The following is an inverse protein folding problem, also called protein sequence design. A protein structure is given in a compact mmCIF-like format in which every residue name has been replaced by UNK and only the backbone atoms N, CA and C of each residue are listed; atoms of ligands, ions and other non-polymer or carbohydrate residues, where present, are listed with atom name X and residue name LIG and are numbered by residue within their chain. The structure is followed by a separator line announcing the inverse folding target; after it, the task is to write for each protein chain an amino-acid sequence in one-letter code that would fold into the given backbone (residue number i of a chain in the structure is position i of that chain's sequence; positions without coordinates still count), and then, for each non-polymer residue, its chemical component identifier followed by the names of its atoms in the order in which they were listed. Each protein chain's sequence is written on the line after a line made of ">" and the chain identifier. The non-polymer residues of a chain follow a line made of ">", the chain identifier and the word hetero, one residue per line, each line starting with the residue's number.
data_IF_174780694008
#
_entry.id   IF_174780694008
#
_cell.length_a   1.000
_cell.length_b   1.000
_cell.length_c   1.000
_cell.angle_alpha   90.00
_cell.angle_beta   90.00
_cell.angle_gamma   90.00
#
_symmetry.space_group_name_H-M   'P 1'
#
loop_
_entity.id
_entity.type
_entity.pdbx_description
1 polymer ?
#
# COMPACT_ATOMS: atom_id res chain seq x y z
N UNK A 1 -29.39 -72.35 -17.94
CA UNK A 1 -27.74 -72.26 -17.74
C UNK A 1 -26.70 -71.68 -18.64
N UNK A 2 -26.28 -70.65 -17.97
CA UNK A 2 -24.31 -70.62 -17.87
C UNK A 2 -24.33 -68.55 -17.59
N UNK A 3 -24.43 -68.54 -16.73
CA UNK A 3 -23.70 -67.15 -16.26
C UNK A 3 -22.35 -67.14 -16.75
N UNK A 4 -21.35 -66.34 -16.97
CA UNK A 4 -20.27 -65.83 -16.94
C UNK A 4 -19.84 -64.10 -16.98
N UNK A 5 -19.80 -63.45 -16.09
CA UNK A 5 -19.57 -62.13 -16.31
C UNK A 5 -18.24 -61.61 -17.09
N UNK A 6 -17.93 -60.18 -18.31
CA UNK A 6 -17.03 -59.45 -17.88
C UNK A 6 -16.98 -58.43 -16.86
N UNK A 7 -16.48 -58.93 -16.12
CA UNK A 7 -15.45 -57.21 -15.52
C UNK A 7 -14.09 -56.75 -16.25
N UNK A 8 -13.91 -55.67 -16.34
CA UNK A 8 -12.37 -55.31 -16.15
C UNK A 8 -12.88 -53.73 -17.30
N UNK A 9 -12.17 -52.43 -17.37
CA UNK A 9 -11.99 -52.03 -15.87
C UNK A 9 -11.82 -50.61 -16.06
N UNK A 10 -11.37 -49.44 -15.40
CA UNK A 10 -10.32 -48.03 -15.37
C UNK A 10 -11.72 -47.08 -15.98
N UNK A 11 -12.47 -46.01 -15.41
CA UNK A 11 -12.31 -44.74 -15.25
C UNK A 11 -11.33 -44.30 -15.60
N UNK A 12 -11.64 -43.63 -16.85
CA UNK A 12 -10.33 -42.39 -17.73
C UNK A 12 -10.55 -41.34 -17.09
N UNK A 13 -9.53 -41.11 -16.09
CA UNK A 13 -8.87 -39.76 -16.36
C UNK A 13 -10.00 -38.77 -16.04
N UNK A 14 -10.73 -37.95 -15.38
CA UNK A 14 -10.67 -36.78 -15.33
C UNK A 14 -9.48 -36.53 -14.55
N UNK A 15 -8.25 -36.35 -15.33
CA UNK A 15 -7.24 -35.96 -14.95
C UNK A 15 -7.13 -34.55 -14.81
N UNK A 16 -7.56 -34.12 -13.35
CA UNK A 16 -7.09 -33.19 -12.58
C UNK A 16 -7.12 -31.42 -14.25
N UNK A 17 -7.82 -30.93 -13.87
CA UNK A 17 -7.96 -29.94 -14.14
C UNK A 17 -8.55 -28.91 -13.06
N UNK A 18 -8.01 -29.37 -12.11
CA UNK A 18 -8.03 -28.57 -10.46
C UNK A 18 -6.43 -28.14 -10.79
N UNK A 19 -6.34 -27.17 -11.72
CA UNK A 19 -5.87 -25.41 -11.65
C UNK A 19 -6.69 -25.30 -10.73
N UNK A 20 -6.38 -24.92 -9.72
CA UNK A 20 -6.39 -24.12 -8.38
C UNK A 20 -7.34 -22.95 -9.35
N UNK A 21 -8.63 -22.60 -8.90
CA UNK A 21 -9.30 -21.31 -9.48
C UNK A 21 -8.28 -20.53 -8.20
N UNK A 22 -7.25 -20.18 -8.75
CA UNK A 22 -6.14 -19.17 -7.84
C UNK A 22 -6.75 -17.72 -8.21
N UNK A 23 -8.11 -16.86 -6.83
CA UNK A 23 -7.92 -15.93 -7.05
C UNK A 23 -7.14 -15.10 -7.77
N UNK A 24 -7.26 -14.46 -9.43
CA UNK A 24 -6.28 -13.69 -9.97
C UNK A 24 -5.35 -12.95 -9.11
N UNK A 25 -5.90 -12.21 -8.30
CA UNK A 25 -5.11 -11.72 -6.94
C UNK A 25 -4.05 -12.24 -5.79
N UNK A 26 -4.50 -13.69 -5.85
CA UNK A 26 -3.61 -14.70 -5.29
C UNK A 26 -2.72 -14.92 -5.64
N UNK A 27 -3.24 -14.90 -7.44
CA UNK A 27 -1.61 -15.24 -8.01
C UNK A 27 -0.75 -14.26 -8.20
N UNK A 28 -0.74 -13.07 -7.86
CA UNK A 28 -0.57 -11.81 -8.10
C UNK A 28 0.29 -11.74 -6.95
N UNK A 29 -0.18 -12.00 -5.74
CA UNK A 29 0.47 -11.69 -4.88
C UNK A 29 1.58 -12.95 -4.38
N UNK A 30 1.15 -13.89 -4.92
CA UNK A 30 2.49 -15.34 -4.93
C UNK A 30 3.68 -14.83 -5.57
N UNK A 31 3.35 -14.46 -6.92
CA UNK A 31 3.93 -13.95 -7.48
C UNK A 31 4.98 -12.71 -7.02
N UNK A 32 4.22 -11.82 -6.53
CA UNK A 32 5.48 -10.56 -5.78
C UNK A 32 5.91 -11.11 -4.47
N UNK A 33 5.28 -11.54 -4.14
CA UNK A 33 6.15 -12.57 -2.37
C UNK A 33 7.56 -13.38 -3.11
N UNK A 34 7.29 -13.87 -4.45
CA UNK A 34 8.11 -14.67 -5.12
C UNK A 34 9.47 -14.03 -5.61
N UNK A 35 9.29 -12.68 -5.78
CA UNK A 35 10.50 -11.57 -6.50
C UNK A 35 9.44 -11.03 -7.84
N UNK A 36 9.02 -12.36 -8.50
CA UNK A 36 8.53 -11.45 -9.98
C UNK A 36 7.76 -10.58 -9.70
N UNK A 37 8.25 -9.62 -9.54
CA UNK A 37 7.61 -8.16 -9.24
C UNK A 37 6.75 -7.55 -10.58
N UNK A 38 7.38 -7.68 -11.76
CA UNK A 38 6.66 -7.35 -12.73
C UNK A 38 5.84 -8.39 -13.42
N UNK A 39 5.92 -9.37 -13.20
CA UNK A 39 5.14 -10.29 -13.28
C UNK A 39 3.57 -10.11 -12.44
N UNK A 40 3.74 -10.43 -11.24
CA UNK A 40 2.40 -9.87 -10.51
C UNK A 40 1.72 -8.83 -10.49
N UNK A 41 2.35 -7.33 -11.41
CA UNK A 41 1.56 -6.21 -12.17
C UNK A 41 0.90 -6.62 -13.27
N UNK A 42 1.63 -7.55 -14.15
CA UNK A 42 1.11 -7.59 -15.46
C UNK A 42 -0.17 -8.20 -15.38
N UNK A 43 0.13 -9.66 -14.19
CA UNK A 43 -1.39 -10.29 -13.89
C UNK A 43 -2.22 -9.76 -13.44
N UNK A 44 -2.01 -8.50 -12.61
CA UNK A 44 -3.44 -7.85 -12.11
C UNK A 44 -3.74 -6.96 -13.05
N UNK A 45 -2.96 -6.52 -13.98
CA UNK A 45 -3.43 -5.29 -15.24
C UNK A 45 -4.29 -6.41 -16.02
N UNK A 46 -3.77 -7.51 -16.71
CA UNK A 46 -4.44 -8.13 -17.33
C UNK A 46 -5.60 -8.52 -16.86
N UNK A 47 -5.80 -8.71 -15.48
CA UNK A 47 -7.32 -9.46 -14.65
C UNK A 47 -8.26 -7.63 -15.04
N UNK A 48 -7.60 -6.87 -14.30
CA UNK A 48 -8.41 -5.23 -14.37
C UNK A 48 -9.21 -5.10 -16.28
N UNK A 49 -8.23 -5.75 -17.06
CA UNK A 49 -8.64 -5.51 -18.47
C UNK A 49 -10.43 -5.90 -18.49
N UNK A 50 -10.31 -7.01 -17.82
CA UNK A 50 -11.82 -8.31 -17.59
C UNK A 50 -12.82 -7.44 -16.34
N UNK A 51 -12.32 -6.58 -15.74
CA UNK A 51 -13.10 -6.30 -14.67
C UNK A 51 -12.56 -5.04 -13.68
N UNK A 52 -12.44 -3.80 -14.62
CA UNK A 52 -11.89 -2.75 -14.77
C UNK A 52 -11.93 -2.12 -13.18
N UNK A 53 -13.66 -2.41 -12.95
CA UNK A 53 -13.82 -1.76 -11.46
C UNK A 53 -13.47 -2.45 -10.51
N UNK A 54 -12.72 -3.29 -10.31
CA UNK A 54 -12.11 -4.54 -9.18
C UNK A 54 -11.48 -3.64 -8.19
N UNK A 55 -12.01 -3.21 -7.32
CA UNK A 55 -11.29 -2.45 -5.90
C UNK A 55 -10.12 -3.49 -5.89
N UNK A 56 -10.50 -4.25 -4.86
CA UNK A 56 -9.07 -5.07 -4.55
C UNK A 56 -8.16 -5.26 -5.84
N UNK A 57 -8.06 -5.62 -6.68
CA UNK A 57 -7.10 -5.33 -7.67
C UNK A 57 -6.95 -4.21 -8.51
N UNK A 58 -7.51 -2.91 -8.17
CA UNK A 58 -7.10 -1.68 -8.29
C UNK A 58 -5.72 -1.10 -6.98
N UNK A 59 -6.40 -1.34 -6.12
CA UNK A 59 -5.80 -1.35 -4.87
C UNK A 59 -4.61 -2.34 -4.92
N UNK A 60 -4.39 -3.04 -4.97
CA UNK A 60 -3.38 -4.12 -5.14
C UNK A 60 -2.30 -3.29 -6.11
N UNK A 61 -2.86 -2.98 -7.45
CA UNK A 61 -1.89 -2.36 -8.51
C UNK A 61 -1.30 -1.20 -7.58
N UNK A 62 -1.75 -0.26 -6.83
CA UNK A 62 -1.60 1.30 -6.21
C UNK A 62 -0.77 0.93 -5.54
N UNK A 63 -0.58 -0.38 -4.53
CA UNK A 63 0.40 -0.25 -4.01
C UNK A 63 1.72 -1.44 -4.50
N UNK A 64 1.74 -2.13 -5.73
CA UNK A 64 3.21 -2.54 -6.39
C UNK A 64 3.46 -1.73 -7.46
N UNK A 65 2.36 -0.13 -8.00
CA UNK A 65 3.39 0.84 -8.45
C UNK A 65 3.82 1.76 -7.59
N UNK A 66 3.71 2.10 -6.33
CA UNK A 66 3.83 2.68 -4.91
C UNK A 66 5.33 1.73 -4.74
N UNK A 67 5.29 0.47 -4.69
CA UNK A 67 6.48 -0.14 -4.00
C UNK A 67 7.43 -0.36 -5.17
N UNK A 68 7.20 -0.36 -6.16
CA UNK A 68 8.22 -0.39 -7.46
C UNK A 68 8.60 1.43 -7.80
N UNK A 69 8.54 2.14 -6.72
CA UNK A 69 8.99 3.61 -6.99
C UNK A 69 8.17 4.41 -7.82
N UNK A 70 7.02 3.89 -8.28
CA UNK A 70 6.04 4.51 -9.29
C UNK A 70 5.28 5.38 -9.12
N UNK A 71 5.61 6.26 -8.20
CA UNK A 71 4.66 6.93 -7.66
C UNK A 71 3.85 7.59 -7.90
N UNK A 72 4.05 8.18 -9.48
CA UNK A 72 2.91 8.86 -10.14
C UNK A 72 1.65 8.29 -10.33
N UNK A 73 2.24 7.27 -10.85
CA UNK A 73 0.87 5.89 -11.31
C UNK A 73 0.44 5.43 -10.20
N UNK A 74 1.24 5.37 -8.51
CA UNK A 74 -0.04 5.00 -7.58
C UNK A 74 -1.00 6.11 -7.51
N UNK A 75 -0.38 7.31 -7.35
CA UNK A 75 -0.93 8.62 -6.72
C UNK A 75 -2.36 8.50 -7.93
N UNK A 76 -2.49 8.55 -9.36
CA UNK A 76 -3.07 8.33 -9.89
C UNK A 76 -4.39 7.48 -9.54
N UNK A 77 -3.81 6.14 -8.96
CA UNK A 77 -4.71 5.06 -9.08
C UNK A 77 -5.81 5.21 -7.78
N UNK A 78 -4.78 5.86 -6.00
CA UNK A 78 -5.43 5.77 -5.25
C UNK A 78 -6.40 7.16 -5.24
N UNK A 79 -5.75 8.08 -6.13
CA UNK A 79 -6.57 9.07 -6.02
C UNK A 79 -8.35 8.72 -6.70
N UNK A 80 -7.85 8.29 -7.73
CA UNK A 80 -9.29 7.47 -8.68
C UNK A 80 -10.35 6.46 -7.81
N UNK A 81 -9.56 5.90 -6.82
CA UNK A 81 -10.15 4.97 -5.68
C UNK A 81 -11.00 6.31 -4.86
N UNK A 82 -10.25 7.26 -4.36
CA UNK A 82 -10.94 7.96 -3.06
C UNK A 82 -11.90 8.93 -3.71
N UNK A 83 -12.18 8.85 -5.08
CA UNK A 83 -13.41 9.27 -5.47
C UNK A 83 -14.47 8.54 -5.75
N UNK A 84 -14.37 7.34 -6.37
CA UNK A 84 -15.12 5.53 -6.55
C UNK A 84 -15.55 5.63 -5.11
N UNK A 85 -14.40 5.32 -4.39
CA UNK A 85 -14.67 5.31 -3.15
C UNK A 85 -14.66 5.92 -1.56
N UNK A 86 -15.41 6.95 -1.61
CA UNK A 86 -14.83 7.98 -0.71
C UNK A 86 -14.83 7.81 0.57
N UNK A 87 -15.67 6.34 1.20
CA UNK A 87 -15.86 6.01 2.62
C UNK A 87 -15.03 5.22 2.84
N UNK A 88 -13.73 4.94 2.33
CA UNK A 88 -12.76 3.55 2.28
C UNK A 88 -11.36 4.92 2.89
N UNK A 89 -10.44 4.25 4.34
CA UNK A 89 -9.87 4.65 5.12
C UNK A 89 -8.42 4.46 4.06
N UNK A 90 -8.01 3.31 3.39
CA UNK A 90 -6.58 2.66 3.22
C UNK A 90 -6.14 3.35 1.91
N UNK A 91 -6.91 4.36 1.16
CA UNK A 91 -6.72 4.76 -0.32
C UNK A 91 -5.69 6.42 0.08
N UNK A 92 -6.30 6.62 1.49
CA UNK A 92 -5.91 7.98 1.68
C UNK A 92 -4.62 7.56 2.58
N UNK A 93 -4.83 6.89 3.34
CA UNK A 93 -3.53 6.29 4.12
C UNK A 93 -2.03 6.56 3.14
N UNK A 94 -2.38 5.46 1.55
CA UNK A 94 -1.51 5.50 0.63
C UNK A 94 -1.63 6.82 -0.01
N UNK A 95 -2.17 7.30 0.03
CA UNK A 95 -1.65 9.28 -0.80
C UNK A 95 -1.09 10.07 0.11
N UNK A 96 -1.39 9.91 1.50
CA UNK A 96 -0.87 10.21 2.31
C UNK A 96 1.32 9.90 2.51
N UNK A 97 1.11 8.72 2.18
CA UNK A 97 2.79 8.01 2.23
C UNK A 97 3.39 8.80 1.05
N UNK A 98 2.52 8.88 -0.36
CA UNK A 98 3.14 9.52 -1.35
C UNK A 98 3.49 11.03 -1.47
N UNK A 99 2.00 11.76 -1.37
CA UNK A 99 2.37 13.18 -0.62
C UNK A 99 3.73 13.29 0.11
N UNK A 100 3.82 12.63 1.37
CA UNK A 100 4.80 12.40 2.40
C UNK A 100 6.36 12.17 1.64
N UNK A 101 6.72 11.17 0.91
CA UNK A 101 8.05 11.10 -0.02
C UNK A 101 8.19 12.28 -1.04
N UNK A 102 6.57 13.17 -1.32
CA UNK A 102 6.99 14.03 -2.41
C UNK A 102 7.48 15.71 -1.58
N UNK A 103 7.60 15.16 0.29
CA UNK A 103 7.55 16.53 0.35
C UNK A 103 6.74 17.17 0.87
N UNK A 104 5.19 17.06 0.64
CA UNK A 104 3.61 17.72 0.73
C UNK A 104 2.99 17.47 1.85
N UNK A 105 3.94 17.90 2.95
CA UNK A 105 3.22 17.47 4.48
C UNK A 105 2.52 17.99 4.80
N UNK A 106 1.62 19.06 4.47
CA UNK A 106 0.22 19.60 4.53
C UNK A 106 -0.70 18.81 4.01
N UNK A 107 -0.65 18.18 2.90
CA UNK A 107 -1.96 17.30 1.96
C UNK A 107 -1.81 15.91 2.43
N UNK A 108 -0.39 15.63 3.04
CA UNK A 108 -0.31 14.13 3.37
C UNK A 108 -0.89 13.76 4.86
N UNK A 109 -0.80 15.50 5.29
CA UNK A 109 -1.52 15.53 6.90
C UNK A 109 -3.11 15.40 6.28
N UNK A 110 -3.56 15.79 5.49
CA UNK A 110 -5.06 16.31 5.16
C UNK A 110 -5.43 14.43 4.77
N UNK A 111 -4.60 13.64 4.09
CA UNK A 111 -5.11 12.80 3.81
C UNK A 111 -5.16 11.26 5.37
N UNK A 112 -3.72 11.85 5.83
CA UNK A 112 -4.15 10.95 7.25
C UNK A 112 -5.21 11.65 8.25
N UNK A 113 -5.37 12.34 8.08
CA UNK A 113 -6.46 12.97 8.95
C UNK A 113 -7.90 12.58 8.21
N UNK A 114 -8.22 12.44 7.37
CA UNK A 114 -9.08 11.81 6.47
C UNK A 114 -9.21 10.28 6.60
N UNK A 115 -8.31 9.34 6.51
CA UNK A 115 -8.24 8.02 6.95
C UNK A 115 -8.65 7.82 8.41
N UNK A 116 -8.36 8.52 9.31
CA UNK A 116 -8.51 8.15 10.96
C UNK A 116 -9.83 9.09 11.02
N UNK A 117 -10.53 10.07 9.99
CA UNK A 117 -11.94 10.06 10.08
C UNK A 117 -13.00 8.80 10.07
N UNK A 118 -12.68 8.29 8.65
CA UNK A 118 -13.34 7.35 8.28
C UNK A 118 -13.23 5.80 9.27
N UNK A 119 -12.03 5.86 9.85
CA UNK A 119 -11.57 4.54 10.62
C UNK A 119 -10.42 5.19 11.58
N UNK A 120 -11.37 5.53 13.04
CA UNK A 120 -10.33 6.17 13.73
C UNK A 120 -9.15 4.94 14.58
N UNK A 121 -9.41 3.45 14.51
CA UNK A 121 -9.03 2.88 14.75
C UNK A 121 -7.72 1.85 13.66
N UNK A 122 -7.44 3.12 12.84
CA UNK A 122 -6.47 2.18 11.32
C UNK A 122 -5.14 2.46 12.54
N UNK A 123 -4.52 1.50 12.95
CA UNK A 123 -3.61 1.37 13.23
C UNK A 123 -1.92 2.33 12.09
N UNK A 124 -1.84 1.73 10.92
CA UNK A 124 -0.89 2.21 9.98
C UNK A 124 -1.10 3.62 10.05
N UNK A 125 -2.57 4.18 9.57
CA UNK A 125 -2.70 5.57 9.60
C UNK A 125 -2.25 6.84 10.79
N UNK A 126 -2.53 6.23 11.94
CA UNK A 126 -1.91 6.75 13.67
C UNK A 126 -0.26 7.04 13.38
N UNK A 127 0.18 5.36 12.96
CA UNK A 127 1.50 5.59 12.78
C UNK A 127 1.88 6.61 11.90
N UNK A 128 1.57 6.22 10.37
CA UNK A 128 2.06 7.26 9.75
C UNK A 128 1.69 8.77 9.77
N UNK A 129 0.30 9.05 10.72
CA UNK A 129 -0.02 10.66 11.47
C UNK A 129 1.72 11.11 12.27
N UNK A 130 1.59 10.04 13.20
CA UNK A 130 3.13 10.57 14.28
C UNK A 130 4.59 10.71 13.43
N UNK A 131 4.81 9.83 12.53
CA UNK A 131 6.19 10.12 11.99
C UNK A 131 6.13 11.81 10.98
N UNK A 132 4.79 11.85 10.34
CA UNK A 132 4.40 13.11 9.68
C UNK A 132 4.95 13.95 10.57
N UNK A 133 3.97 14.03 11.71
CA UNK A 133 4.13 15.18 12.65
C UNK A 133 5.54 15.68 13.34
N UNK A 134 5.86 14.55 13.28
CA UNK A 134 7.84 14.48 13.53
C UNK A 134 8.48 15.62 12.47
N UNK A 135 8.16 15.26 11.13
CA UNK A 135 8.74 15.83 10.15
C UNK A 135 8.17 17.23 10.09
N UNK A 136 7.04 17.48 10.09
CA UNK A 136 6.36 18.73 10.79
C UNK A 136 6.87 19.41 11.27
N UNK A 137 7.20 19.13 12.81
CA UNK A 137 8.04 19.58 13.76
C UNK A 137 9.78 19.89 13.02
N UNK A 138 10.04 19.41 13.18
CA UNK A 138 11.50 19.00 12.38
C UNK A 138 11.46 20.09 11.27
N UNK A 139 10.76 20.85 10.35
CA UNK A 139 10.36 21.72 9.05
C UNK A 139 10.00 23.45 10.41
N UNK A 140 9.42 23.02 11.17
CA UNK A 140 9.18 24.24 11.76
C UNK A 140 10.12 24.46 12.44
N UNK A 141 10.89 23.68 13.47
CA UNK A 141 12.43 23.95 14.02
C UNK A 141 13.30 24.18 13.02
N UNK A 142 13.65 24.20 12.09
CA UNK A 142 14.79 24.45 11.39
C UNK A 142 14.22 26.19 10.90
N UNK A 143 13.11 26.43 10.20
CA UNK A 143 12.45 27.76 10.12
C UNK A 143 12.18 28.44 11.49
N UNK A 144 11.96 28.05 12.80
CA UNK A 144 12.56 28.86 13.52
C UNK A 144 14.20 29.52 13.82
N UNK A 145 14.80 28.52 13.46
CA UNK A 145 16.38 28.14 14.07
C UNK A 145 17.08 29.41 12.73
N UNK A 146 16.18 29.39 11.62
CA UNK A 146 16.65 30.63 10.33
C UNK A 146 16.02 31.80 10.70
N UNK A 147 15.28 32.11 11.55
CA UNK A 147 14.30 33.57 11.72
C UNK A 147 15.20 34.10 13.44
N UNK A 148 16.05 33.27 13.71
CA UNK A 148 16.36 33.45 15.51
C UNK A 148 17.80 35.06 14.91
N UNK A 149 17.76 35.89 15.41
CA UNK A 149 18.61 36.59 15.25
C UNK A 149 20.12 35.95 16.36
N UNK A 150 20.14 35.02 16.83
CA UNK A 150 21.18 34.03 17.56
C UNK A 150 20.88 32.50 17.85
N UNK A 151 22.04 31.87 18.15
CA UNK A 151 21.25 30.20 18.05
C UNK A 151 20.65 30.47 19.73
N UNK A 152 19.91 28.84 19.55
CA UNK A 152 19.28 28.66 20.85
C UNK A 152 19.38 27.80 21.28
N UNK A 153 20.06 27.02 22.22
CA UNK A 153 20.79 25.45 23.09
C UNK A 153 19.23 24.90 22.77
N UNK A 154 18.33 25.31 23.60
CA UNK A 154 17.28 24.69 23.98
C UNK A 154 16.40 24.38 22.13
N UNK A 155 16.88 25.06 21.16
CA UNK A 155 16.41 24.79 19.67
C UNK A 155 16.64 23.69 19.28
N UNK A 156 18.11 23.99 19.24
CA UNK A 156 19.14 23.25 19.26
C UNK A 156 19.11 21.65 19.56
N UNK A 157 18.94 21.31 20.68
CA UNK A 157 18.53 20.15 20.90
C UNK A 157 17.38 19.69 20.78
N UNK A 158 16.11 20.17 20.55
CA UNK A 158 14.77 20.22 20.16
C UNK A 158 14.77 19.57 18.33
N UNK A 159 15.60 20.04 17.52
CA UNK A 159 16.40 19.68 16.56
C UNK A 159 17.05 18.16 16.43
N UNK A 160 17.94 18.62 17.19
CA UNK A 160 18.84 16.79 17.09
C UNK A 160 17.72 15.92 17.65
N UNK A 161 16.86 15.94 18.69
CA UNK A 161 16.20 14.88 18.92
C UNK A 161 15.11 14.44 18.01
N UNK A 162 14.45 15.74 17.43
CA UNK A 162 13.53 15.31 16.48
C UNK A 162 14.08 14.72 15.25
N UNK A 163 15.29 14.94 14.71
CA UNK A 163 16.23 14.64 13.62
C UNK A 163 16.72 13.20 13.93
N UNK A 164 16.66 12.55 15.29
CA UNK A 164 16.93 11.30 15.23
C UNK A 164 15.85 10.18 15.63
N UNK A 165 14.43 10.68 15.76
CA UNK A 165 13.24 10.44 15.74
C UNK A 165 13.07 10.03 14.20
N UNK A 166 12.54 11.22 13.29
CA UNK A 166 12.34 11.25 11.92
C UNK A 166 13.86 10.04 11.03
N UNK A 167 14.67 9.36 11.77
CA UNK A 167 16.02 8.62 10.41
C UNK A 167 15.39 7.81 11.11
N UNK A 168 14.54 6.96 12.13
CA UNK A 168 14.53 5.60 12.47
C UNK A 168 13.23 5.31 11.61
N UNK A 169 13.71 4.20 10.60
CA UNK A 169 12.70 3.58 9.59
C UNK A 169 11.78 2.81 10.24
N UNK A 170 10.16 3.38 9.64
CA UNK A 170 8.99 2.78 10.15
C UNK A 170 9.47 1.39 8.95
N UNK A 171 8.96 0.42 10.68
CA UNK A 171 9.15 -0.91 9.84
C UNK A 171 8.08 -0.98 8.77
N UNK A 172 8.21 -1.63 7.36
CA UNK A 172 8.28 -1.59 6.10
C UNK A 172 6.74 -2.44 6.41
N UNK A 173 5.57 -2.05 5.77
CA UNK A 173 4.32 -2.65 6.07
C UNK A 173 4.76 -4.16 5.39
N UNK A 174 3.96 -4.97 6.34
CA UNK A 174 4.12 -6.54 5.85
C UNK A 174 3.45 -6.85 4.56
N UNK A 175 3.46 -7.46 3.52
CA UNK A 175 3.09 -7.51 2.19
C UNK A 175 1.71 -8.37 2.99
#
# INVERSE_FOLDING_TARGET
>A
MMYRPLLLTVAMLFSALAQAVTVPLDQAQGQWLAGHRQEAVATVEAELKRSPDDLKLRFALGVYRMELHQTDVAEQIFTALTQDFPDLADPYNNLAVLHAGKGQLDQARADLEQALRLQPDHAQAQENLGDLLLRLALRAYERSQAALPAPSAALAQKLKATQALVLIPSPNPAP
#
